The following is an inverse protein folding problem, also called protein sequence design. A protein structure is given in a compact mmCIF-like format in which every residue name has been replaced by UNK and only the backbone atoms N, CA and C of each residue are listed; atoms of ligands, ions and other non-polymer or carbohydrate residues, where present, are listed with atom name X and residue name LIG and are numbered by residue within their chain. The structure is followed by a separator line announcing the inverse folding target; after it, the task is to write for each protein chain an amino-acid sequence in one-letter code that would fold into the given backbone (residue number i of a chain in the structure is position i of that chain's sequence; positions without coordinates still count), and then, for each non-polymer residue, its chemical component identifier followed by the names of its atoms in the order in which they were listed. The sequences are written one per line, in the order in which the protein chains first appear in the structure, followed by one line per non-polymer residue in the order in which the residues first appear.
data_IF_211052317376
#
_entry.id   IF_211052317376
#
_cell.length_a   1.000
_cell.length_b   1.000
_cell.length_c   1.000
_cell.angle_alpha   90.00
_cell.angle_beta   90.00
_cell.angle_gamma   90.00
#
_symmetry.space_group_name_H-M   'P 1'
#
loop_
_entity.id
_entity.type
_entity.pdbx_description
1 polymer ?
#
# COMPACT_ATOMS: atom_id res chain seq x y z
N UNK A 1 13.19 -28.98 -36.78
CA UNK A 1 14.03 -27.89 -36.16
C UNK A 1 14.35 -27.62 -34.88
N UNK A 2 15.07 -27.85 -34.08
CA UNK A 2 14.96 -28.03 -32.35
C UNK A 2 15.30 -26.06 -31.93
N UNK A 3 15.08 -26.14 -30.75
CA UNK A 3 15.05 -25.08 -30.37
C UNK A 3 16.29 -25.05 -29.32
N UNK A 4 17.46 -24.07 -29.56
CA UNK A 4 18.55 -23.39 -29.02
C UNK A 4 18.25 -22.57 -27.72
N UNK A 5 18.43 -23.20 -26.51
CA UNK A 5 18.20 -22.24 -25.62
C UNK A 5 18.79 -21.38 -24.69
N UNK A 6 18.59 -20.04 -24.40
CA UNK A 6 19.58 -19.06 -23.99
C UNK A 6 20.38 -19.24 -23.28
N UNK A 7 21.33 -20.53 -22.88
CA UNK A 7 22.32 -20.63 -22.33
C UNK A 7 23.33 -20.85 -23.28
N UNK A 8 22.80 -21.76 -24.19
CA UNK A 8 24.06 -22.09 -25.73
C UNK A 8 24.77 -20.81 -26.13
N UNK A 9 23.72 -19.45 -26.76
CA UNK A 9 24.05 -18.39 -26.89
C UNK A 9 25.13 -17.76 -26.39
N UNK A 10 25.01 -18.09 -24.98
CA UNK A 10 25.84 -17.16 -24.43
C UNK A 10 27.60 -17.52 -23.72
N UNK A 11 27.56 -18.91 -24.42
CA UNK A 11 28.74 -19.38 -25.02
C UNK A 11 29.81 -19.54 -26.12
N UNK A 12 29.18 -18.53 -27.02
CA UNK A 12 29.66 -18.33 -28.24
C UNK A 12 30.34 -17.21 -28.49
N UNK A 13 30.93 -16.51 -27.69
CA UNK A 13 31.77 -15.46 -27.74
C UNK A 13 33.00 -15.46 -26.69
N UNK A 14 33.48 -16.99 -26.64
CA UNK A 14 34.68 -16.92 -26.59
C UNK A 14 35.64 -17.85 -27.38
N UNK A 15 36.14 -17.35 -28.51
CA UNK A 15 37.39 -17.22 -28.68
C UNK A 15 37.56 -16.82 -30.20
N UNK A 16 38.90 -16.34 -30.11
CA UNK A 16 39.73 -15.83 -31.24
C UNK A 16 39.62 -14.60 -32.14
N UNK A 17 40.10 -13.78 -31.32
CA UNK A 17 41.11 -13.11 -32.91
C UNK A 17 42.39 -11.72 -32.35
N UNK A 18 43.45 -11.77 -32.27
CA UNK A 18 44.40 -11.18 -31.61
C UNK A 18 44.63 -10.08 -32.69
N UNK A 19 44.58 -8.57 -32.08
CA UNK A 19 44.69 -7.12 -32.53
C UNK A 19 44.66 -6.36 -31.46
N UNK A 20 45.63 -5.49 -31.73
CA UNK A 20 45.91 -4.52 -30.39
C UNK A 20 45.01 -3.65 -29.54
N UNK A 21 45.28 -3.91 -28.31
CA UNK A 21 44.14 -3.75 -27.27
C UNK A 21 44.03 -2.13 -27.26
N UNK A 22 44.13 -1.11 -28.19
CA UNK A 22 43.35 0.17 -27.80
C UNK A 22 42.36 0.31 -26.51
N UNK A 23 42.58 0.61 -25.35
CA UNK A 23 41.77 0.51 -24.07
C UNK A 23 41.55 1.71 -24.69
N UNK A 24 40.40 1.88 -25.47
CA UNK A 24 39.52 2.95 -24.65
C UNK A 24 38.77 2.60 -23.81
N UNK A 25 39.11 3.69 -22.67
CA UNK A 25 38.41 3.64 -21.53
C UNK A 25 37.11 4.09 -21.76
N UNK A 26 35.86 2.89 -21.95
CA UNK A 26 34.37 3.49 -21.59
C UNK A 26 34.66 4.78 -20.66
N UNK A 27 33.78 5.56 -20.63
CA UNK A 27 34.11 6.37 -19.53
C UNK A 27 32.52 5.90 -19.15
N UNK A 28 32.73 5.39 -17.54
CA UNK A 28 31.48 5.00 -16.81
C UNK A 28 30.95 6.19 -16.67
N UNK A 29 30.06 6.22 -17.32
CA UNK A 29 28.85 7.31 -17.52
C UNK A 29 28.07 7.42 -15.80
N UNK A 30 28.62 7.73 -15.15
CA UNK A 30 27.80 7.87 -13.76
C UNK A 30 27.03 7.54 -13.82
N UNK A 31 26.04 6.83 -13.56
CA UNK A 31 24.49 7.55 -13.33
C UNK A 31 24.68 8.65 -12.45
N UNK A 32 24.32 9.93 -13.32
CA UNK A 32 24.17 10.97 -12.43
C UNK A 32 22.56 10.25 -11.70
N UNK A 33 22.80 10.75 -10.55
CA UNK A 33 21.21 10.74 -9.81
C UNK A 33 20.25 11.83 -9.95
N UNK A 34 20.12 11.88 -10.97
CA UNK A 34 18.85 12.39 -11.91
C UNK A 34 18.01 12.39 -10.86
N UNK A 35 17.76 13.98 -9.74
CA UNK A 35 16.79 13.73 -8.99
C UNK A 35 15.48 13.82 -10.06
N UNK A 36 14.38 12.99 -10.65
CA UNK A 36 13.78 13.65 -11.45
C UNK A 36 12.49 14.64 -11.34
N UNK A 37 13.32 15.77 -11.76
CA UNK A 37 12.39 17.04 -11.63
C UNK A 37 11.61 17.10 -11.82
N UNK A 38 9.70 16.69 -11.07
CA UNK A 38 8.79 17.10 -11.68
C UNK A 38 8.27 15.37 -12.48
N UNK A 39 8.28 14.32 -11.99
CA UNK A 39 6.94 13.10 -12.37
C UNK A 39 5.96 14.15 -12.36
N UNK A 40 4.74 13.91 -13.81
CA UNK A 40 3.50 14.51 -13.33
C UNK A 40 2.42 13.38 -12.14
N UNK A 41 3.22 12.37 -11.83
CA UNK A 41 3.13 11.77 -10.83
C UNK A 41 3.43 11.78 -9.66
N UNK A 42 2.26 12.28 -8.52
CA UNK A 42 3.15 11.89 -7.28
C UNK A 42 2.92 9.97 -6.76
N UNK A 43 4.11 10.06 -6.09
CA UNK A 43 4.74 8.54 -5.95
C UNK A 43 4.81 8.37 -4.45
N UNK A 44 5.11 7.44 -3.66
CA UNK A 44 5.27 7.09 -1.97
C UNK A 44 5.63 5.71 -2.35
N UNK A 45 6.46 5.44 -1.07
CA UNK A 45 7.10 3.98 -0.53
C UNK A 45 5.88 3.32 0.45
N UNK A 46 6.07 2.07 0.46
CA UNK A 46 5.53 1.68 1.71
C UNK A 46 6.72 1.34 2.55
N UNK A 47 6.66 1.58 3.91
CA UNK A 47 7.98 1.16 4.96
C UNK A 47 7.93 -0.17 5.04
N UNK A 48 6.74 -1.20 5.36
CA UNK A 48 6.56 -2.38 5.25
C UNK A 48 7.86 -3.20 4.30
N UNK A 49 7.80 -2.77 3.34
CA UNK A 49 8.93 -3.63 1.67
C UNK A 49 10.13 -3.62 2.04
N UNK A 50 10.72 -2.65 3.23
CA UNK A 50 12.11 -2.32 3.28
C UNK A 50 12.20 -3.43 5.25
N UNK A 51 12.14 -4.18 5.30
CA UNK A 51 11.93 -4.57 6.76
C UNK A 51 13.09 -4.85 7.50
N UNK A 52 14.39 -5.29 6.40
CA UNK A 52 15.59 -4.56 7.33
C UNK A 52 16.54 -3.38 7.45
N UNK A 53 15.74 -2.37 7.17
CA UNK A 53 15.96 -1.05 6.98
C UNK A 53 15.85 -0.60 8.18
N UNK A 54 16.65 0.44 8.73
CA UNK A 54 16.19 1.35 9.93
C UNK A 54 15.29 2.51 9.66
N UNK A 55 14.43 3.05 10.66
CA UNK A 55 13.65 4.42 9.78
C UNK A 55 14.18 5.20 9.22
N UNK A 56 15.38 5.73 10.01
CA UNK A 56 15.87 6.59 9.73
C UNK A 56 16.50 6.92 7.88
N UNK A 57 17.29 5.59 8.53
CA UNK A 57 18.13 5.04 6.92
C UNK A 57 16.97 5.15 5.41
N UNK A 58 15.90 4.40 5.68
CA UNK A 58 14.48 4.50 4.88
C UNK A 58 14.29 6.06 4.42
N UNK A 59 14.39 6.91 5.67
CA UNK A 59 13.21 7.95 5.18
C UNK A 59 14.65 9.26 4.25
N UNK A 60 15.95 8.51 4.75
CA UNK A 60 17.09 9.14 3.55
C UNK A 60 17.32 8.64 2.29
N UNK A 61 16.98 7.47 2.24
CA UNK A 61 17.04 7.00 1.06
C UNK A 61 15.77 7.55 0.08
N UNK A 62 14.47 7.70 0.86
CA UNK A 62 12.84 7.91 -0.05
C UNK A 62 13.68 9.24 -0.49
N UNK A 63 14.05 10.52 0.38
CA UNK A 63 14.47 11.59 -0.29
C UNK A 63 15.31 11.72 -0.75
N UNK A 64 16.29 10.48 -0.72
CA UNK A 64 17.51 10.71 -2.05
C UNK A 64 16.95 10.36 -3.00
N UNK A 65 16.14 9.96 -3.29
CA UNK A 65 15.16 9.28 -4.77
C UNK A 65 14.12 10.22 -4.84
N UNK A 66 13.93 11.26 -4.27
CA UNK A 66 12.92 12.44 -4.35
C UNK A 66 11.44 11.82 -3.88
N UNK A 67 11.20 11.01 -3.44
CA UNK A 67 9.85 10.65 -3.09
C UNK A 67 9.24 11.93 -1.66
N UNK A 68 7.85 12.55 -2.27
CA UNK A 68 7.15 13.54 -1.45
C UNK A 68 6.87 12.88 0.00
N UNK A 69 6.73 11.63 -0.41
CA UNK A 69 5.53 10.96 0.70
C UNK A 69 6.21 9.37 1.10
N UNK A 70 5.81 8.68 1.76
CA UNK A 70 6.24 7.06 2.41
C UNK A 70 4.48 6.69 3.16
N UNK A 71 4.56 5.57 2.89
CA UNK A 71 2.77 4.97 3.22
C UNK A 71 3.31 4.03 4.49
N UNK A 72 2.26 3.57 5.43
CA UNK A 72 2.20 2.56 6.48
C UNK A 72 3.44 2.78 7.17
N UNK A 73 3.50 4.32 7.98
CA UNK A 73 3.84 3.99 9.26
C UNK A 73 2.97 3.64 10.52
N UNK A 74 3.77 3.92 11.88
CA UNK A 74 2.87 3.93 12.79
C UNK A 74 2.92 5.04 13.39
N UNK A 75 2.42 5.39 14.26
CA UNK A 75 1.49 6.47 15.05
C UNK A 75 2.80 7.61 15.30
N UNK A 76 3.61 7.11 16.05
CA UNK A 76 4.71 7.50 16.82
C UNK A 76 5.97 8.12 15.41
N UNK A 77 5.59 7.64 13.95
CA UNK A 77 6.82 7.53 13.14
C UNK A 77 6.46 8.79 12.27
N UNK A 78 4.82 9.35 12.51
CA UNK A 78 4.21 10.28 11.17
C UNK A 78 4.78 11.67 11.36
N UNK A 79 5.06 12.14 12.45
CA UNK A 79 6.27 13.21 12.89
C UNK A 79 7.75 13.64 12.89
N UNK A 80 8.12 11.71 12.66
CA UNK A 80 9.21 11.81 12.59
C UNK A 80 10.07 11.57 10.84
N UNK A 81 8.94 11.96 10.15
CA UNK A 81 9.25 11.64 9.01
C UNK A 81 8.94 12.96 7.76
N UNK A 82 8.24 14.02 8.73
CA UNK A 82 8.32 15.53 8.58
C UNK A 82 9.23 16.15 8.53
N UNK A 83 10.49 15.83 9.55
CA UNK A 83 11.90 15.88 10.11
C UNK A 83 12.73 15.68 8.25
N UNK A 84 12.40 14.83 7.60
CA UNK A 84 12.81 14.43 6.69
C UNK A 84 12.19 15.06 5.16
N UNK A 85 10.95 15.94 5.50
CA UNK A 85 10.73 16.82 4.41
C UNK A 85 9.76 15.52 3.68
N UNK A 86 9.19 14.44 4.49
CA UNK A 86 8.36 13.57 4.06
C UNK A 86 7.00 13.37 4.63
N UNK A 87 6.14 13.42 3.55
CA UNK A 87 4.52 12.82 4.37
C UNK A 87 4.20 11.85 4.90
N UNK A 88 3.72 11.10 5.72
CA UNK A 88 2.95 9.73 5.78
C UNK A 88 1.73 10.39 4.97
N UNK A 89 1.35 9.19 3.65
CA UNK A 89 0.45 9.62 2.77
C UNK A 89 -0.64 8.46 3.55
N UNK A 90 -0.04 7.62 3.69
CA UNK A 90 -1.17 6.55 4.58
C UNK A 90 -0.33 5.97 5.29
N UNK A 91 -1.16 6.17 6.90
CA UNK A 91 -0.67 5.77 8.45
C UNK A 91 -1.42 4.67 9.12
N UNK A 92 -0.82 3.90 9.94
CA UNK A 92 -1.89 3.17 11.24
C UNK A 92 -2.72 3.65 11.94
N UNK A 93 -3.69 3.50 11.98
CA UNK A 93 -4.75 4.35 12.76
C UNK A 93 -5.66 3.15 13.81
N UNK A 94 -4.97 2.18 13.71
CA UNK A 94 -5.41 1.02 14.74
C UNK A 94 -7.05 0.36 14.40
N UNK A 95 -7.22 0.69 13.13
CA UNK A 95 -8.32 0.41 12.39
C UNK A 95 -8.39 -1.57 12.15
N UNK A 96 -8.06 -2.24 13.06
CA UNK A 96 -8.00 -3.72 13.36
C UNK A 96 -6.77 -4.00 12.21
N UNK A 97 -6.88 -5.04 12.10
CA UNK A 97 -5.42 -6.06 11.33
C UNK A 97 -6.39 -6.95 9.82
N UNK A 98 -5.38 -7.86 9.11
CA UNK A 98 -5.67 -8.34 8.03
C UNK A 98 -6.28 -9.68 8.64
N UNK A 99 -6.11 -9.78 9.82
CA UNK A 99 -7.33 -11.18 10.20
C UNK A 99 -8.01 -11.20 10.93
N UNK A 100 -8.05 -9.35 11.44
CA UNK A 100 -8.83 -9.12 12.77
C UNK A 100 -9.60 -7.67 12.50
N UNK A 101 -10.65 -8.15 11.63
CA UNK A 101 -11.17 -6.89 11.17
C UNK A 101 -12.33 -6.12 11.61
N UNK A 102 -13.16 -5.42 10.48
CA UNK A 102 -14.53 -4.90 10.41
C UNK A 102 -15.62 -5.35 10.26
N UNK A 103 -15.01 -7.09 9.89
CA UNK A 103 -16.24 -7.86 9.35
C UNK A 103 -16.54 -7.92 10.98
N UNK A 104 -16.04 -8.26 12.05
CA UNK A 104 -16.17 -8.73 13.66
C UNK A 104 -16.64 -8.04 14.62
N UNK A 105 -17.69 -8.00 14.79
CA UNK A 105 -18.49 -6.78 16.04
C UNK A 105 -17.45 -6.88 16.94
N UNK A 106 -17.02 -8.23 17.13
CA UNK A 106 -16.26 -8.50 18.64
C UNK A 106 -15.23 -7.37 18.87
N UNK A 107 -14.40 -6.82 17.19
CA UNK A 107 -13.57 -5.66 17.38
C UNK A 107 -13.74 -4.45 17.42
N UNK A 108 -14.91 -4.26 17.22
CA UNK A 108 -15.80 -2.96 16.36
C UNK A 108 -15.34 -1.94 18.20
N UNK A 109 -15.82 -2.35 19.11
CA UNK A 109 -15.63 -1.13 20.52
C UNK A 109 -14.11 -0.47 20.22
N UNK A 110 -13.07 -1.67 19.95
CA UNK A 110 -11.55 -0.98 20.27
C UNK A 110 -11.32 -0.50 18.87
N UNK A 111 -12.10 -0.82 17.57
CA UNK A 111 -11.38 -0.19 16.60
C UNK A 111 -12.03 1.37 16.38
N UNK A 112 -13.22 1.54 17.01
CA UNK A 112 -13.83 2.78 16.83
C UNK A 112 -13.17 3.80 18.33
N UNK A 113 -12.71 3.08 19.19
CA UNK A 113 -11.94 3.96 20.39
C UNK A 113 -10.18 4.22 19.54
N UNK A 114 -10.21 3.11 18.63
CA UNK A 114 -8.82 3.72 18.47
C UNK A 114 -8.84 4.90 17.52
N UNK A 115 -10.09 4.38 16.63
CA UNK A 115 -10.01 5.75 15.29
C UNK A 115 -10.45 7.31 15.77
N UNK A 116 -10.89 6.93 16.95
CA UNK A 116 -11.34 8.13 17.88
C UNK A 116 -10.32 8.91 18.26
N UNK A 117 -9.18 8.11 18.74
CA UNK A 117 -7.89 8.74 19.09
C UNK A 117 -7.19 9.19 18.05
N UNK A 118 -7.03 8.44 16.90
CA UNK A 118 -5.73 8.44 15.88
C UNK A 118 -6.18 9.34 14.87
N UNK A 119 -7.37 9.95 14.74
CA UNK A 119 -8.06 10.81 12.88
C UNK A 119 -7.84 11.48 13.65
N UNK A 120 -7.91 12.13 14.55
CA UNK A 120 -7.20 13.82 15.09
C UNK A 120 -6.09 13.84 15.61
N UNK A 121 -4.88 12.64 15.78
CA UNK A 121 -3.56 12.87 15.85
C UNK A 121 -3.31 13.18 14.28
N UNK A 122 -4.01 12.00 13.28
CA UNK A 122 -3.42 12.20 11.87
C UNK A 122 -3.64 13.39 11.01
N UNK A 123 -4.54 14.26 11.84
CA UNK A 123 -5.22 15.86 10.54
C UNK A 123 -3.86 16.71 11.47
N UNK A 124 -3.34 16.37 12.87
CA UNK A 124 -2.66 17.46 13.22
C UNK A 124 -1.24 16.68 12.50
N UNK A 125 -1.05 15.80 12.27
CA UNK A 125 -0.17 14.91 11.63
C UNK A 125 0.30 15.34 10.35
N UNK A 126 -0.68 15.66 9.67
CA UNK A 126 -0.77 16.23 8.35
C UNK A 126 -1.05 14.92 7.22
N UNK A 127 -1.56 13.96 8.01
CA UNK A 127 -1.12 11.89 7.55
C UNK A 127 -2.86 12.37 7.11
N UNK A 128 -2.99 12.37 5.52
CA UNK A 128 -4.49 12.26 5.10
C UNK A 128 -5.36 11.19 5.16
N UNK A 129 -4.54 9.78 5.16
CA UNK A 129 -5.28 8.68 4.83
C UNK A 129 -5.01 7.83 6.35
N UNK A 130 -5.35 7.17 6.74
CA UNK A 130 -5.55 5.96 7.71
C UNK A 130 -6.06 4.53 7.33
N UNK A 131 -5.21 3.40 7.51
CA UNK A 131 -5.48 2.44 6.91
C UNK A 131 -6.22 1.55 7.59
N UNK A 132 -7.70 0.83 7.27
CA UNK A 132 -8.67 -0.49 7.64
C UNK A 132 -8.08 -1.63 7.13
N UNK A 133 -8.73 -2.76 7.94
CA UNK A 133 -8.86 -3.91 7.40
C UNK A 133 -10.81 -4.58 7.45
N UNK A 134 -11.15 -6.04 6.21
CA UNK A 134 -12.16 -6.49 6.49
C UNK A 134 -11.83 -7.00 7.52
N UNK A 135 -10.77 -7.34 7.42
CA UNK A 135 -11.06 -9.12 8.72
C UNK A 135 -10.85 -10.40 7.48
N UNK A 136 -10.45 -11.84 8.50
CA UNK A 136 -11.04 -12.76 8.24
C UNK A 136 -12.42 -13.63 7.90
N UNK A 137 -13.17 -14.20 7.32
CA UNK A 137 -14.66 -14.87 7.35
C UNK A 137 -14.73 -15.33 8.81
N UNK A 138 -13.96 -16.31 8.83
CA UNK A 138 -14.61 -17.21 10.11
C UNK A 138 -15.35 -18.18 9.32
N UNK A 139 -16.21 -18.53 8.24
CA UNK A 139 -17.31 -18.87 8.21
C UNK A 139 -18.59 -18.03 7.91
N UNK A 140 -18.51 -16.44 8.29
CA UNK A 140 -19.48 -15.46 8.00
C UNK A 140 -19.58 -15.81 6.46
N UNK A 141 -20.74 -15.24 6.56
CA UNK A 141 -21.31 -14.83 4.99
C UNK A 141 -21.21 -13.40 4.34
N UNK A 142 -21.13 -13.19 3.26
CA UNK A 142 -20.79 -11.48 2.35
C UNK A 142 -21.85 -10.81 3.37
N UNK A 143 -23.04 -11.21 2.63
CA UNK A 143 -24.56 -10.43 3.59
C UNK A 143 -23.97 -9.91 5.22
N UNK A 144 -23.73 -10.85 6.12
CA UNK A 144 -23.45 -10.51 7.51
C UNK A 144 -22.07 -9.57 7.39
N UNK A 145 -20.67 -9.71 6.65
CA UNK A 145 -19.70 -8.92 6.85
C UNK A 145 -20.05 -7.47 5.89
N UNK A 146 -21.11 -7.29 5.12
CA UNK A 146 -21.68 -5.96 4.69
C UNK A 146 -21.75 -5.46 5.94
N UNK A 147 -22.83 -5.65 6.29
CA UNK A 147 -23.56 -5.13 7.31
C UNK A 147 -22.56 -4.89 8.60
N UNK A 148 -22.00 -5.34 8.93
CA UNK A 148 -21.10 -5.62 10.06
C UNK A 148 -20.10 -4.20 10.18
N UNK A 149 -19.24 -4.43 9.20
CA UNK A 149 -18.37 -3.40 8.46
C UNK A 149 -19.37 -2.00 8.10
N UNK A 150 -20.40 -1.91 7.30
CA UNK A 150 -21.32 -0.68 7.39
C UNK A 150 -21.70 -0.32 8.29
N UNK A 151 -21.54 -1.13 9.83
CA UNK A 151 -22.65 -0.94 10.81
C UNK A 151 -21.39 -0.11 11.38
N UNK A 152 -19.89 -0.58 11.64
CA UNK A 152 -18.41 0.07 12.69
C UNK A 152 -17.99 1.48 11.78
N UNK A 153 -18.18 1.20 10.19
CA UNK A 153 -17.33 2.13 9.37
C UNK A 153 -18.75 3.71 9.90
N UNK A 154 -19.91 3.11 9.87
CA UNK A 154 -20.78 4.73 9.87
C UNK A 154 -20.62 5.25 11.52
N UNK A 155 -20.34 4.44 11.94
CA UNK A 155 -19.57 5.36 13.53
C UNK A 155 -18.93 6.31 13.29
N UNK A 156 -17.63 5.85 12.33
CA UNK A 156 -16.55 6.36 12.34
C UNK A 156 -16.54 7.80 11.28
N UNK A 157 -17.16 7.10 10.57
CA UNK A 157 -17.86 8.53 9.43
C UNK A 157 -17.40 10.06 9.67
N UNK A 158 -18.24 10.21 10.47
CA UNK A 158 -18.66 11.66 11.08
C UNK A 158 -17.23 12.26 11.55
N UNK A 159 -16.29 11.62 12.11
CA UNK A 159 -14.94 11.97 12.76
C UNK A 159 -14.01 11.99 11.74
N UNK A 160 -13.92 10.97 10.41
CA UNK A 160 -13.28 10.98 9.48
C UNK A 160 -13.47 12.42 8.71
N UNK A 161 -14.68 12.56 8.79
CA UNK A 161 -15.28 13.55 7.72
C UNK A 161 -14.99 15.11 8.47
N UNK A 162 -14.97 15.33 9.84
CA UNK A 162 -15.03 16.04 10.75
C UNK A 162 -12.97 16.38 11.12
N UNK A 163 -12.39 15.58 10.68
CA UNK A 163 -11.01 15.73 10.90
C UNK A 163 -10.26 15.86 9.84
N UNK A 164 -10.96 16.07 8.59
CA UNK A 164 -10.84 16.10 7.23
C UNK A 164 -9.79 14.78 6.68
N UNK A 165 -9.79 13.63 7.35
CA UNK A 165 -8.88 12.33 7.28
C UNK A 165 -9.52 11.45 6.25
N UNK A 166 -9.48 10.40 5.61
CA UNK A 166 -10.31 9.39 4.80
C UNK A 166 -9.20 8.33 5.50
N UNK A 167 -10.36 7.58 5.83
CA UNK A 167 -10.07 6.25 6.15
C UNK A 167 -10.77 5.16 4.66
N UNK A 168 -9.32 4.59 4.59
CA UNK A 168 -8.79 3.48 3.60
C UNK A 168 -9.32 2.00 3.69
N UNK A 169 -10.09 1.19 3.16
CA UNK A 169 -10.36 0.00 3.96
C UNK A 169 -9.61 -0.69 2.55
N UNK A 170 -9.01 -1.47 3.11
CA UNK A 170 -8.18 -2.76 1.69
C UNK A 170 -8.45 -3.26 1.49
N UNK A 171 -8.82 -3.63 0.07
CA UNK A 171 -9.13 -5.46 -0.78
C UNK A 171 -7.94 -6.17 -0.94
N UNK A 172 -8.19 -7.27 -0.39
CA UNK A 172 -6.48 -7.93 -0.16
C UNK A 172 -6.87 -9.36 -0.88
N UNK A 173 -6.14 -10.24 -1.48
CA UNK A 173 -6.42 -11.18 -1.94
C UNK A 173 -6.55 -12.63 -1.13
N UNK A 174 -6.71 -13.41 -1.18
CA UNK A 174 -7.34 -14.94 -0.47
C UNK A 174 -6.70 -16.26 -1.26
N UNK A 175 -6.67 -15.98 -2.49
CA UNK A 175 -6.28 -16.85 -2.99
C UNK A 175 -4.56 -17.47 -2.63
N UNK A 176 -3.67 -16.46 -2.34
CA UNK A 176 -2.49 -16.80 -2.28
C UNK A 176 -1.30 -16.26 -1.32
N UNK A 177 -2.21 -14.68 -0.55
CA UNK A 177 -1.30 -14.48 0.58
C UNK A 177 -2.30 -14.17 1.46
N UNK A 178 -3.64 -14.06 1.60
CA UNK A 178 -4.59 -13.72 2.96
C UNK A 178 -5.70 -15.09 3.07
N UNK A 179 -5.59 -16.31 2.71
CA UNK A 179 -7.05 -17.07 3.23
C UNK A 179 -7.36 -17.07 3.95
N UNK A 180 -9.30 -17.00 3.10
CA UNK A 180 -10.25 -16.16 4.48
C UNK A 180 -10.15 -15.22 4.50
N UNK A 181 -9.56 -13.86 4.04
CA UNK A 181 -9.83 -12.56 3.74
C UNK A 181 -11.21 -11.93 3.26
N UNK A 182 -11.98 -11.73 3.96
CA UNK A 182 -13.41 -11.30 3.27
C UNK A 182 -13.65 -10.43 2.49
N UNK A 183 -12.57 -8.83 2.46
CA UNK A 183 -12.56 -8.31 1.45
C UNK A 183 -11.65 -8.54 0.11
N UNK A 184 -12.31 -9.78 -0.14
CA UNK A 184 -11.27 -10.39 -1.27
C UNK A 184 -11.65 -10.31 -2.93
N UNK A 185 -13.05 -9.21 -2.83
CA UNK A 185 -13.34 -9.06 -4.27
C UNK A 185 -13.90 -7.36 -4.22
N UNK A 186 -13.57 -6.56 -5.37
CA UNK A 186 -14.53 -5.45 -5.33
C UNK A 186 -15.92 -5.17 -5.08
N UNK A 187 -16.66 -6.12 -5.86
CA UNK A 187 -18.11 -5.87 -5.41
C UNK A 187 -18.20 -5.79 -3.87
N UNK A 188 -17.53 -6.94 -2.78
CA UNK A 188 -18.02 -6.84 -2.07
C UNK A 188 -17.75 -5.17 -1.06
N UNK A 189 -16.36 -4.59 -1.34
CA UNK A 189 -16.62 -3.56 -0.70
C UNK A 189 -16.63 -2.16 -1.55
N UNK A 190 -17.37 -2.33 -2.59
CA UNK A 190 -17.86 -1.12 -3.25
C UNK A 190 -19.38 -1.24 -2.56
N UNK A 191 -19.84 -1.98 -2.61
CA UNK A 191 -21.11 -2.33 -1.70
C UNK A 191 -21.27 -1.48 -0.06
N UNK A 192 -20.02 -2.47 0.47
CA UNK A 192 -19.59 -1.36 2.19
C UNK A 192 -19.49 0.28 1.43
N UNK A 193 -18.68 0.53 1.40
CA UNK A 193 -18.50 1.81 1.03
C UNK A 193 -19.65 2.40 0.63
N UNK A 194 -20.71 2.19 -0.66
CA UNK A 194 -21.98 2.53 -0.97
C UNK A 194 -22.62 2.93 0.30
N UNK A 195 -23.10 2.03 0.95
CA UNK A 195 -23.99 1.41 2.17
C UNK A 195 -23.30 2.98 3.21
N UNK A 196 -22.17 2.90 3.28
CA UNK A 196 -21.69 3.82 4.33
C UNK A 196 -21.54 5.55 3.98
N UNK A 197 -21.49 5.60 2.71
CA UNK A 197 -21.73 7.00 2.44
C UNK A 197 -21.57 8.23 2.68
N UNK A 198 -20.18 8.23 2.69
CA UNK A 198 -19.12 8.77 3.45
C UNK A 198 -18.42 9.29 2.38
N UNK A 199 -17.80 11.14 2.30
CA UNK A 199 -16.72 11.22 1.66
C UNK A 199 -15.23 11.09 2.06
N UNK A 200 -15.34 10.26 3.30
CA UNK A 200 -14.09 9.99 4.33
C UNK A 200 -13.96 8.81 4.20
N UNK A 201 -14.79 8.14 3.93
CA UNK A 201 -14.44 6.51 3.53
C UNK A 201 -14.29 5.55 2.28
N UNK A 202 -13.35 5.20 2.09
CA UNK A 202 -13.00 4.64 0.58
C UNK A 202 -12.58 3.47 0.28
N UNK A 203 -11.72 2.69 -0.76
CA UNK A 203 -11.50 1.73 -0.85
C UNK A 203 -10.10 1.86 -0.87
N UNK A 204 -8.99 1.19 -0.42
CA UNK A 204 -7.38 1.12 -0.87
C UNK A 204 -8.11 -0.10 -2.42
N UNK A 205 -7.70 0.66 -3.45
CA UNK A 205 -7.74 -0.56 -4.54
C UNK A 205 -5.98 -0.79 -4.69
N UNK A 206 -5.84 -2.13 -4.33
CA UNK A 206 -4.74 -2.54 -4.56
C UNK A 206 -4.56 -3.93 -5.82
N UNK A 207 -3.84 -3.35 -7.04
CA UNK A 207 -3.88 -3.97 -8.12
C UNK A 207 -3.14 -5.14 -8.02
N UNK A 208 -2.33 -5.56 -7.35
CA UNK A 208 -1.61 -6.54 -6.99
C UNK A 208 -2.79 -7.89 -6.89
N UNK A 209 -3.24 -7.17 -5.56
CA UNK A 209 -4.23 -8.19 -5.01
C UNK A 209 -5.68 -8.52 -5.66
N UNK A 210 -6.11 -7.62 -6.74
CA UNK A 210 -7.30 -7.26 -7.34
C UNK A 210 -6.77 -8.26 -8.82
N UNK A 211 -5.97 -8.11 -9.69
CA UNK A 211 -5.37 -8.89 -10.71
C UNK A 211 -5.56 -10.43 -10.20
N UNK A 212 -4.79 -10.54 -9.04
CA UNK A 212 -5.00 -12.29 -8.22
C UNK A 212 -6.79 -12.87 -8.23
N UNK A 213 -7.32 -11.35 -7.68
CA UNK A 213 -8.44 -12.35 -7.59
C UNK A 213 -9.64 -11.81 -8.61
N UNK A 214 -9.47 -11.22 -10.05
CA UNK A 214 -10.28 -10.96 -10.78
C UNK A 214 -9.70 -10.84 -11.86
N UNK A 215 -8.68 -10.91 -12.17
CA UNK A 215 -8.18 -11.59 -13.54
C UNK A 215 -7.74 -9.51 -14.30
N UNK A 216 -8.43 -9.45 -14.94
CA UNK A 216 -7.89 -8.42 -15.79
C UNK A 216 -8.57 -7.19 -15.63
N UNK A 217 -7.62 -6.62 -14.50
CA UNK A 217 -7.94 -5.29 -13.90
C UNK A 217 -8.57 -4.36 -14.95
N UNK A 218 -8.01 -4.33 -15.89
CA UNK A 218 -8.23 -3.03 -17.01
C UNK A 218 -9.61 -2.84 -16.94
N UNK A 219 -10.02 -4.40 -17.65
CA UNK A 219 -11.40 -4.09 -17.93
C UNK A 219 -12.21 -4.04 -16.97
N UNK A 220 -11.91 -4.51 -15.19
CA UNK A 220 -12.59 -4.54 -14.36
C UNK A 220 -12.72 -2.79 -13.58
N UNK A 221 -11.90 -1.87 -13.86
CA UNK A 221 -12.11 -0.98 -12.98
C UNK A 221 -12.30 0.19 -13.81
#
# INVERSE_FOLDING_TARGET
MADLTRREVMSLVGTAAVGTAVTRSVPTSAITRGRVLGSAMQQSACRWCFPDMELDEFFRHAQDVGLPAVDLLQEGEWDVAKQYGLTCSTGYGGAGTISDGLNDPSNHSEIVRNLELSLPKAANASVPNVIAFFGNRRGMNDAEGIDNCTNVLKRVAPIAESEDVTIVVELLNSRVNHPDYMGDHTAFGVEVIKRVDSPRVKLLYDIYHMQIMEGNVIQTI
#
